data_IF_359314854260
#
_entry.id   IF_359314854260
#
_cell.length_a   1.000
_cell.length_b   1.000
_cell.length_c   1.000
_cell.angle_alpha   90.00
_cell.angle_beta   90.00
_cell.angle_gamma   90.00
#
_symmetry.space_group_name_H-M   'P 1'
#
loop_
_entity.id
_entity.type
_entity.pdbx_description
1 polymer ?
#
# COMPACT_ATOMS: atom_id res chain seq x y z
N UNK A 1 -6.46 -5.46 13.77
CA UNK A 1 -7.18 -6.27 12.25
C UNK A 1 -7.17 -4.81 11.41
N UNK A 2 -6.27 -5.42 10.43
CA UNK A 2 -6.73 -4.57 8.98
C UNK A 2 -7.30 -5.52 8.12
N UNK A 3 -8.21 -4.85 7.01
CA UNK A 3 -9.47 -5.66 6.76
C UNK A 3 -9.75 -4.91 5.43
N UNK A 4 -9.71 -5.30 4.07
CA UNK A 4 -10.34 -4.37 3.33
C UNK A 4 -9.17 -3.45 2.34
N UNK A 5 -9.20 -2.73 2.00
CA UNK A 5 -8.77 -1.98 0.86
C UNK A 5 -8.11 -0.59 2.20
N UNK A 6 -7.07 -0.61 2.02
CA UNK A 6 -5.58 0.32 2.90
C UNK A 6 -6.32 1.99 2.47
N UNK A 7 -6.96 2.55 3.03
CA UNK A 7 -7.69 3.77 2.47
C UNK A 7 -8.10 4.88 3.51
N UNK A 8 -8.14 6.00 3.52
CA UNK A 8 -8.65 7.11 4.94
C UNK A 8 -10.31 7.74 3.66
N UNK A 9 -10.87 7.10 3.86
CA UNK A 9 -12.25 7.44 2.87
C UNK A 9 -13.09 8.42 4.29
N UNK A 10 -12.59 8.49 4.93
CA UNK A 10 -13.48 9.18 6.30
C UNK A 10 -14.33 8.38 6.93
N UNK A 11 -15.52 9.29 7.68
CA UNK A 11 -16.50 8.42 8.54
C UNK A 11 -17.75 7.94 7.35
N UNK A 12 -17.90 6.67 6.85
CA UNK A 12 -18.87 5.94 5.80
C UNK A 12 -20.22 6.78 6.24
N UNK A 13 -20.69 6.53 5.00
CA UNK A 13 -22.04 6.75 5.22
C UNK A 13 -22.90 6.19 6.05
N UNK A 14 -24.29 6.79 6.40
CA UNK A 14 -25.22 6.06 7.29
C UNK A 14 -25.87 4.14 6.48
N UNK A 15 -24.94 3.86 5.40
CA UNK A 15 -25.53 3.02 4.74
C UNK A 15 -24.56 2.20 3.65
N UNK A 16 -22.98 2.63 4.68
CA UNK A 16 -22.09 1.67 3.76
C UNK A 16 -21.70 1.17 5.42
N UNK A 17 -20.93 -0.34 5.14
CA UNK A 17 -20.29 -0.80 6.24
C UNK A 17 -19.19 -0.15 5.83
N UNK A 18 -18.21 0.20 6.95
CA UNK A 18 -17.04 0.94 6.91
C UNK A 18 -15.93 -1.14 6.91
N UNK A 19 -15.42 -1.20 6.13
CA UNK A 19 -14.61 -2.47 6.44
C UNK A 19 -13.44 -2.37 6.61
N UNK A 20 -12.75 -1.05 6.63
CA UNK A 20 -11.15 -0.43 7.30
C UNK A 20 -11.62 0.69 7.51
N UNK A 21 -11.16 0.92 8.88
CA UNK A 21 -11.25 2.43 9.24
C UNK A 21 -9.71 2.41 9.48
N UNK A 22 -9.35 3.43 8.98
CA UNK A 22 -7.31 3.65 8.94
C UNK A 22 -7.22 4.33 10.18
N UNK A 23 -8.26 5.66 10.37
CA UNK A 23 -7.71 5.82 11.91
C UNK A 23 -8.20 5.52 13.14
N UNK A 24 -9.27 4.46 13.17
CA UNK A 24 -8.75 3.73 14.26
C UNK A 24 -8.02 2.46 14.23
N UNK A 25 -7.36 1.93 13.61
CA UNK A 25 -6.28 1.37 13.26
C UNK A 25 -4.74 1.88 13.76
N UNK A 26 -4.49 3.30 13.38
CA UNK A 26 -3.90 3.86 13.98
C UNK A 26 -4.01 4.70 15.73
N UNK A 27 -5.05 4.56 15.81
CA UNK A 27 -5.42 4.53 17.90
C UNK A 27 -5.15 3.50 18.40
N UNK A 28 -5.69 2.45 17.81
CA UNK A 28 -5.23 1.51 18.32
C UNK A 28 -4.08 1.04 18.47
N UNK A 29 -3.17 1.00 17.48
CA UNK A 29 -1.64 0.98 17.63
C UNK A 29 -0.63 2.12 18.63
N UNK A 30 -1.45 2.73 18.42
CA UNK A 30 -0.80 3.89 19.59
C UNK A 30 -1.47 3.59 21.22
N UNK A 31 -2.52 3.23 20.71
CA UNK A 31 -2.96 2.55 22.40
C UNK A 31 -2.59 1.51 22.94
N UNK A 32 -1.91 0.45 22.22
CA UNK A 32 -1.03 -0.53 22.53
C UNK A 32 0.36 0.04 22.97
N UNK A 33 0.91 1.00 22.39
CA UNK A 33 2.53 1.84 22.91
C UNK A 33 2.21 2.02 23.88
N UNK A 34 1.21 2.58 24.61
CA UNK A 34 0.75 3.57 26.14
C UNK A 34 0.62 2.22 27.24
N UNK A 35 -0.05 0.62 26.82
CA UNK A 35 -0.69 0.09 27.65
C UNK A 35 1.05 -1.37 27.90
N UNK A 36 1.32 -0.88 29.14
CA UNK A 36 2.48 -2.10 29.44
C UNK A 36 1.96 -3.08 30.18
N UNK A 37 0.51 -3.60 30.12
CA UNK A 37 0.02 -5.09 29.79
C UNK A 37 0.42 -5.23 28.78
N UNK A 38 0.39 -5.19 28.18
CA UNK A 38 0.36 -5.52 26.31
C UNK A 38 1.81 -6.24 26.35
N UNK A 39 1.88 -7.79 26.07
CA UNK A 39 3.61 -8.09 26.12
C UNK A 39 3.46 -8.67 24.37
N UNK A 40 2.85 -8.35 23.45
CA UNK A 40 2.85 -8.40 21.85
C UNK A 40 1.79 -8.44 21.22
N UNK A 41 1.88 -8.06 19.81
CA UNK A 41 0.95 -7.93 19.05
C UNK A 41 1.13 -8.90 17.81
N UNK A 42 -0.02 -9.30 17.66
CA UNK A 42 -0.49 -10.01 16.56
C UNK A 42 -1.76 -9.25 15.45
N UNK A 43 -0.97 -9.16 14.44
CA UNK A 43 -1.89 -8.11 13.28
C UNK A 43 -2.22 -8.99 12.29
N UNK A 44 -3.78 -9.25 12.53
CA UNK A 44 -4.22 -9.67 11.25
C UNK A 44 -4.36 -8.88 9.97
N UNK A 45 -3.83 -9.18 9.17
CA UNK A 45 -3.88 -9.02 7.53
C UNK A 45 -4.62 -9.64 6.78
N UNK A 46 -5.48 -9.00 6.37
CA UNK A 46 -6.51 -9.61 5.47
C UNK A 46 -7.15 -8.46 4.06
N UNK A 47 -6.41 -8.12 2.93
CA UNK A 47 -6.23 -7.01 2.72
C UNK A 47 -5.64 -7.36 0.91
N UNK A 48 -6.17 -6.25 0.14
CA UNK A 48 -5.38 -6.28 -1.70
C UNK A 48 -4.10 -5.07 -1.25
N UNK A 49 -4.39 -4.66 -0.43
CA UNK A 49 -3.48 -3.19 -0.10
C UNK A 49 -4.46 -1.75 -0.53
N UNK A 50 -3.45 -1.20 -0.79
CA UNK A 50 -4.39 0.46 -1.29
C UNK A 50 -3.49 1.65 -1.00
N UNK A 51 -3.89 2.68 -0.64
CA UNK A 51 -2.96 4.13 -1.00
C UNK A 51 -1.67 3.70 -0.06
N UNK A 52 -0.50 4.29 -1.19
CA UNK A 52 0.87 4.19 -0.82
C UNK A 52 1.16 5.06 0.69
N UNK A 53 0.53 6.19 0.78
CA UNK A 53 0.19 7.04 1.97
C UNK A 53 -0.08 6.71 3.13
N UNK A 54 -1.19 5.93 3.27
CA UNK A 54 -1.84 5.04 4.20
C UNK A 54 -1.13 4.06 4.86
N UNK A 55 -0.76 3.34 3.77
CA UNK A 55 0.06 1.87 4.04
C UNK A 55 1.49 2.44 4.89
N UNK A 56 2.08 3.91 4.00
CA UNK A 56 2.90 4.38 5.36
C UNK A 56 3.01 4.62 6.31
N UNK A 57 1.99 5.25 6.79
CA UNK A 57 1.97 5.35 7.90
C UNK A 57 1.34 4.90 9.11
N UNK A 58 0.65 3.77 8.55
CA UNK A 58 0.32 2.03 9.32
C UNK A 58 1.89 1.64 9.12
N UNK A 59 2.79 1.65 8.32
CA UNK A 59 4.59 0.83 8.13
C UNK A 59 5.01 2.11 10.17
N UNK A 60 5.01 3.02 9.26
CA UNK A 60 5.35 3.90 10.77
C UNK A 60 5.38 3.91 11.98
N UNK A 61 3.91 3.28 12.25
CA UNK A 61 3.28 3.78 13.45
C UNK A 61 3.71 1.85 14.03
N UNK A 62 4.10 0.99 13.41
CA UNK A 62 4.61 -0.41 13.54
C UNK A 62 5.93 -0.26 14.00
N UNK A 63 6.38 0.56 13.16
CA UNK A 63 8.38 0.83 13.41
C UNK A 63 8.23 1.44 15.16
N UNK A 64 7.58 2.25 15.11
CA UNK A 64 7.41 3.15 16.54
C UNK A 64 7.09 2.64 17.75
N UNK A 65 6.53 1.43 17.73
CA UNK A 65 5.92 0.53 18.54
C UNK A 65 6.73 -0.47 18.51
N UNK A 66 7.54 -1.05 17.76
CA UNK A 66 8.57 -2.24 18.07
C UNK A 66 9.78 -1.48 18.85
N UNK A 67 10.05 0.05 18.22
CA UNK A 67 11.26 0.64 18.77
C UNK A 67 10.75 1.28 20.38
N UNK A 68 9.81 1.62 20.48
CA UNK A 68 9.13 2.15 21.89
C UNK A 68 9.21 0.81 23.43
N UNK A 69 8.50 0.12 22.05
CA UNK A 69 8.61 -1.24 23.00
C UNK A 69 9.07 -2.52 22.94
N UNK A 70 10.30 -3.36 23.27
CA UNK A 70 10.74 -4.02 23.08
C UNK A 70 10.21 -5.56 23.21
N UNK A 71 8.93 -5.67 22.18
CA UNK A 71 7.53 -6.67 22.47
C UNK A 71 7.44 -7.20 20.52
N UNK A 72 7.66 -8.28 20.55
CA UNK A 72 7.05 -9.46 19.41
C UNK A 72 5.86 -8.54 18.69
N UNK A 73 5.83 -8.51 17.36
CA UNK A 73 5.08 -8.38 16.46
C UNK A 73 4.90 -9.31 15.73
N UNK A 74 3.81 -9.75 15.32
CA UNK A 74 3.65 -11.19 14.42
C UNK A 74 2.66 -10.31 13.35
N UNK A 75 2.22 -11.30 12.27
CA UNK A 75 1.50 -10.69 11.25
C UNK A 75 0.78 -12.34 11.14
N UNK A 76 -0.73 -12.38 11.24
CA UNK A 76 -1.62 -13.11 10.40
C UNK A 76 -1.96 -12.98 9.37
N UNK A 77 -1.88 -13.66 8.22
CA UNK A 77 -2.04 -13.16 7.00
C UNK A 77 -3.73 -14.11 6.60
N UNK A 78 -4.36 -13.33 5.95
CA UNK A 78 -5.77 -13.70 5.60
C UNK A 78 -5.72 -14.64 4.20
N UNK A 79 -7.13 -14.39 3.97
CA UNK A 79 -6.93 -14.98 2.23
C UNK A 79 -6.41 -13.80 1.16
N UNK A 80 -5.64 -13.25 1.57
CA UNK A 80 -5.04 -11.80 0.60
C UNK A 80 -4.26 -10.84 1.53
N UNK A 81 -3.06 -10.61 1.76
CA UNK A 81 -2.08 -9.81 1.95
C UNK A 81 -1.45 -9.27 1.07
N UNK A 82 -1.77 -8.84 0.39
CA UNK A 82 -0.66 -8.02 -1.39
C UNK A 82 -0.48 -6.99 -0.81
N UNK A 83 0.55 -6.04 -1.63
CA UNK A 83 0.58 -4.74 -2.05
C UNK A 83 1.15 -4.13 -0.49
N UNK A 84 -0.01 -3.48 -0.02
CA UNK A 84 0.44 -2.40 0.86
C UNK A 84 -0.13 -3.36 2.01
N UNK A 85 -0.50 -4.44 2.03
CA UNK A 85 -0.67 -5.93 3.23
C UNK A 85 0.31 -6.02 3.42
N UNK A 86 0.85 -6.32 2.08
CA UNK A 86 2.37 -6.79 2.21
C UNK A 86 3.97 -5.80 3.16
N UNK A 87 3.56 -5.05 2.32
CA UNK A 87 4.08 -3.38 3.20
C UNK A 87 4.26 -3.26 4.84
N UNK A 88 2.86 -3.06 5.25
CA UNK A 88 2.81 -3.31 6.79
C UNK A 88 3.18 -4.80 7.08
N UNK A 89 3.26 -5.63 6.53
CA UNK A 89 3.45 -7.06 7.32
C UNK A 89 5.26 -7.46 6.99
N UNK A 90 6.08 -6.84 6.50
CA UNK A 90 7.30 -6.46 6.37
C UNK A 90 8.30 -6.42 7.58
N UNK A 91 7.74 -5.47 8.54
CA UNK A 91 8.59 -4.92 9.58
C UNK A 91 8.35 -6.42 10.44
N UNK A 92 7.41 -7.26 10.80
CA UNK A 92 6.83 -7.60 11.69
C UNK A 92 8.00 -9.16 12.21
N UNK A 93 8.28 -9.91 13.20
CA UNK A 93 9.05 -10.51 13.72
C UNK A 93 9.14 -11.66 13.22
N UNK A 94 7.40 -12.11 12.90
CA UNK A 94 7.05 -13.66 12.31
C UNK A 94 5.93 -13.14 11.28
N UNK A 95 5.61 -14.34 10.16
CA UNK A 95 4.74 -13.84 9.00
C UNK A 95 4.24 -15.02 9.08
N UNK A 96 2.89 -15.42 9.58
CA UNK A 96 1.92 -16.83 9.22
C UNK A 96 1.31 -16.71 7.98
N UNK A 97 0.69 -17.64 7.31
CA UNK A 97 0.09 -17.22 6.24
C UNK A 97 -0.17 -19.00 6.17
N UNK A 98 -1.81 -18.97 5.49
CA UNK A 98 -2.16 -20.59 4.70
C UNK A 98 -1.64 -20.45 3.80
N UNK A 99 -1.60 -21.89 2.98
CA UNK A 99 -1.55 -22.86 2.44
C UNK A 99 -2.32 -21.59 0.86
N UNK A 100 -2.90 -21.20 1.13
CA UNK A 100 -4.22 -20.23 0.12
C UNK A 100 -3.96 -19.38 -0.16
N UNK A 101 -2.73 -18.92 1.02
CA UNK A 101 -3.31 -17.30 0.98
C UNK A 101 -2.38 -16.55 -0.11
N UNK A 102 -2.79 -15.31 -0.57
CA UNK A 102 -2.32 -14.43 -1.74
C UNK A 102 -1.71 -13.30 -1.24
N UNK A 103 -0.38 -13.01 -1.51
CA UNK A 103 0.21 -11.90 -1.06
C UNK A 103 1.53 -11.82 -1.95
N UNK A 104 2.48 -10.96 -1.58
CA UNK A 104 3.34 -10.21 -2.88
C UNK A 104 2.64 -9.07 -3.37
N UNK A 105 2.43 -8.71 -4.95
CA UNK A 105 2.15 -7.49 -5.26
C UNK A 105 3.08 -6.68 -5.09
N UNK A 106 4.38 -6.45 -4.59
CA UNK A 106 5.43 -5.22 -4.53
C UNK A 106 5.46 -4.71 -5.73
N UNK A 107 4.85 -3.88 -5.37
CA UNK A 107 5.09 -2.81 -6.83
C UNK A 107 4.12 -1.38 -6.46
N UNK A 108 4.03 -0.54 -7.34
CA UNK A 108 3.19 0.96 -7.12
C UNK A 108 2.71 0.75 -8.61
N UNK A 109 1.07 1.41 -8.35
CA UNK A 109 0.69 1.69 -9.37
C UNK A 109 0.04 3.04 -9.89
N UNK A 110 -0.39 3.75 -10.77
CA UNK A 110 -1.13 4.79 -10.74
C UNK A 110 -1.86 4.86 -12.09
N UNK A 111 -3.04 4.72 -12.21
CA UNK A 111 -3.96 4.45 -12.87
C UNK A 111 -5.12 5.72 -13.29
N UNK A 112 -4.66 6.17 -14.32
CA UNK A 112 -6.23 7.15 -14.78
C UNK A 112 -6.86 6.65 -16.14
N UNK A 113 -8.31 7.12 -16.40
CA UNK A 113 -9.50 6.52 -17.33
C UNK A 113 -9.10 8.15 -17.88
N UNK A 114 -8.38 7.90 -19.69
CA UNK A 114 -8.61 9.21 -20.59
C UNK A 114 -9.93 8.53 -21.65
N UNK A 115 -11.18 9.89 -21.47
CA UNK A 115 -12.29 9.88 -22.83
C UNK A 115 -12.16 10.99 -23.47
N UNK A 116 -11.05 11.77 -23.42
CA UNK A 116 -11.07 12.61 -24.00
C UNK A 116 -11.59 12.78 -25.91
N UNK A 117 -10.53 11.17 -26.45
CA UNK A 117 -11.22 10.90 -27.98
C UNK A 117 -12.60 10.52 -28.00
N UNK A 118 -13.55 9.54 -27.23
CA UNK A 118 -15.02 9.49 -26.89
C UNK A 118 -15.83 10.98 -26.94
N UNK A 119 -15.41 11.89 -26.54
CA UNK A 119 -16.02 12.71 -26.25
C UNK A 119 -15.92 13.53 -27.28
N UNK A 120 -14.87 13.62 -28.10
CA UNK A 120 -14.58 14.26 -29.12
C UNK A 120 -15.53 14.24 -30.33
N UNK A 121 -15.31 12.61 -30.49
CA UNK A 121 -16.14 11.64 -31.43
C UNK A 121 -18.06 12.21 -30.84
N UNK A 122 -18.35 12.46 -29.41
CA UNK A 122 -19.69 13.28 -29.88
C UNK A 122 -20.17 14.49 -29.83
N UNK A 123 -18.75 15.19 -30.37
CA UNK A 123 -19.32 16.89 -30.01
C UNK A 123 -18.87 17.33 -28.87
N UNK A 124 -18.28 16.86 -27.88
CA UNK A 124 -18.00 17.65 -26.58
C UNK A 124 -16.29 18.25 -26.55
N UNK A 125 -16.46 19.52 -26.07
CA UNK A 125 -15.04 20.05 -26.21
C UNK A 125 -14.63 20.57 -24.76
N UNK A 126 -13.75 20.01 -24.15
CA UNK A 126 -13.32 20.37 -22.99
C UNK A 126 -12.61 21.75 -23.44
N UNK A 127 -13.20 22.93 -22.69
CA UNK A 127 -11.84 24.36 -22.55
C UNK A 127 -11.33 24.53 -21.44
N UNK A 128 -10.29 24.31 -21.29
CA UNK A 128 -9.27 24.13 -20.09
C UNK A 128 -8.58 25.48 -19.92
N UNK A 129 -8.40 26.40 -18.99
CA UNK A 129 -7.73 27.53 -18.63
C UNK A 129 -6.63 27.20 -17.42
N UNK A 130 -5.65 27.08 -17.54
CA UNK A 130 -4.63 26.66 -16.44
C UNK A 130 -3.52 27.74 -16.40
N UNK A 131 -2.78 27.77 -15.08
CA UNK A 131 -2.05 28.88 -15.06
C UNK A 131 -0.61 27.99 -14.99
N UNK A 132 -0.36 27.01 -15.31
CA UNK A 132 0.68 25.83 -15.77
C UNK A 132 0.94 24.81 -16.70
N UNK A 133 1.53 24.44 -17.66
CA UNK A 133 1.35 23.77 -18.24
C UNK A 133 1.37 22.06 -17.85
N UNK A 134 1.68 21.75 -16.37
CA UNK A 134 1.66 20.33 -15.97
C UNK A 134 0.16 20.40 -14.96
N UNK A 135 -0.88 22.05 -14.85
CA UNK A 135 -1.40 21.71 -14.07
C UNK A 135 -2.89 21.04 -13.81
N UNK A 136 -2.54 20.76 -15.37
CA UNK A 136 -4.37 19.16 -15.14
C UNK A 136 -3.61 17.98 -15.37
N UNK A 137 -1.91 17.61 -14.94
CA UNK A 137 -1.48 16.61 -15.02
C UNK A 137 -2.44 15.57 -15.10
N UNK A 138 -2.31 14.06 -15.93
CA UNK A 138 -3.34 13.14 -15.30
C UNK A 138 -4.93 13.87 -16.07
N UNK A 139 -5.35 14.69 -16.56
CA UNK A 139 -6.51 14.94 -17.05
C UNK A 139 -6.90 13.62 -17.64
N UNK A 140 -8.25 13.47 -17.39
CA UNK A 140 -8.95 12.39 -18.24
C UNK A 140 -9.54 12.58 -19.48
N UNK A 141 -9.45 14.45 -19.87
CA UNK A 141 -10.12 14.69 -21.20
C UNK A 141 -9.20 14.91 -22.42
N UNK A 142 -7.41 14.58 -22.35
CA UNK A 142 -6.60 14.68 -23.10
C UNK A 142 -5.72 13.73 -22.68
N UNK A 143 -4.96 13.45 -23.80
CA UNK A 143 -3.51 12.20 -23.66
C UNK A 143 -2.88 13.05 -22.88
N UNK A 144 -1.73 12.54 -22.27
CA UNK A 144 -0.96 12.41 -21.40
C UNK A 144 0.28 12.87 -22.18
N UNK A 145 1.08 14.29 -21.93
CA UNK A 145 2.56 14.41 -22.63
C UNK A 145 2.98 12.93 -22.27
N UNK A 146 4.69 13.03 -23.12
CA UNK A 146 5.75 12.65 -22.85
C UNK A 146 6.53 13.13 -21.76
N UNK A 147 6.35 14.13 -21.52
CA UNK A 147 7.14 14.96 -20.16
C UNK A 147 6.62 14.78 -18.97
N UNK A 148 4.82 14.98 -19.05
CA UNK A 148 4.21 14.54 -17.92
C UNK A 148 3.99 13.33 -17.40
N UNK A 149 4.28 12.30 -18.61
CA UNK A 149 4.74 10.52 -18.29
C UNK A 149 5.92 10.73 -17.89
N UNK A 150 6.99 11.22 -18.23
CA UNK A 150 7.86 11.00 -16.85
C UNK A 150 8.18 11.82 -15.64
N UNK A 151 7.15 12.68 -15.24
CA UNK A 151 6.88 13.16 -14.33
C UNK A 151 6.09 12.34 -13.31
N UNK A 152 5.14 12.16 -13.73
CA UNK A 152 4.69 10.91 -13.03
C UNK A 152 5.15 9.64 -13.08
N UNK A 153 6.04 9.33 -13.62
CA UNK A 153 6.84 7.72 -13.48
C UNK A 153 7.64 8.42 -12.31
N UNK A 154 8.06 9.03 -12.21
CA UNK A 154 8.63 9.72 -11.09
C UNK A 154 8.67 8.79 -9.76
N UNK A 155 7.13 9.99 -9.73
CA UNK A 155 6.58 9.64 -8.51
C UNK A 155 6.21 7.91 -8.12
N UNK A 156 6.34 7.11 -9.14
CA UNK A 156 6.02 5.39 -9.07
C UNK A 156 7.15 5.20 -8.73
N UNK A 157 8.11 5.57 -8.84
CA UNK A 157 9.64 4.60 -8.70
C UNK A 157 9.92 5.61 -7.61
N UNK A 158 10.05 6.52 -7.27
CA UNK A 158 10.19 6.68 -5.84
C UNK A 158 9.31 6.34 -5.02
N UNK A 159 7.63 6.06 -4.81
CA UNK A 159 7.26 4.91 -4.16
C UNK A 159 7.66 3.59 -3.99
N UNK A 160 8.18 2.91 -5.04
CA UNK A 160 8.31 1.75 -5.51
C UNK A 160 9.94 1.85 -4.61
N UNK A 161 10.53 2.61 -4.60
CA UNK A 161 12.24 2.40 -3.89
C UNK A 161 11.66 2.54 -2.67
N UNK A 162 10.68 3.16 -2.10
CA UNK A 162 10.42 3.23 -0.58
C UNK A 162 9.86 1.65 0.05
N UNK A 163 9.13 1.31 -0.61
CA UNK A 163 8.84 -0.44 -1.09
C UNK A 163 9.95 -1.36 -0.92
N UNK A 164 10.45 -1.39 -1.47
CA UNK A 164 11.90 -2.31 -1.69
C UNK A 164 13.06 -2.22 -0.32
N UNK A 165 13.11 -0.68 0.10
CA UNK A 165 13.61 -0.63 1.31
C UNK A 165 12.77 -1.09 2.77
N UNK A 166 11.55 -1.16 2.84
CA UNK A 166 10.53 -1.59 3.65
C UNK A 166 10.71 -3.36 3.55
N UNK A 167 10.73 -3.56 2.38
CA UNK A 167 11.13 -5.13 2.61
C UNK A 167 12.80 -5.44 2.92
N UNK A 168 13.18 -4.70 2.15
CA UNK A 168 14.87 -5.27 2.30
C UNK A 168 15.21 -4.94 4.04
N UNK A 169 15.02 -3.57 4.87
CA UNK A 169 14.88 -3.98 5.97
C UNK A 169 14.15 -4.97 6.80
N UNK A 170 12.66 -5.29 6.74
CA UNK A 170 12.14 -6.35 7.26
C UNK A 170 12.33 -7.50 6.92
N UNK A 171 12.92 -7.83 6.00
CA UNK A 171 13.18 -9.32 5.51
C UNK A 171 14.44 -9.64 5.77
N UNK A 172 15.21 -8.57 6.22
CA UNK A 172 16.85 -8.53 5.93
C UNK A 172 17.69 -9.25 4.33
N UNK A 173 16.80 -8.63 3.75
CA UNK A 173 17.00 -9.01 2.40
C UNK A 173 18.27 -7.75 1.49
N UNK A 174 18.52 -7.75 0.12
CA UNK A 174 19.25 -6.56 -0.01
C UNK A 174 18.39 -6.17 -1.01
N UNK A 175 18.79 -4.93 -1.66
CA UNK A 175 17.37 -4.37 -2.46
C UNK A 175 17.22 -5.15 -3.57
N UNK A 176 18.78 -5.09 -4.47
CA UNK A 176 18.75 -6.08 -5.73
C UNK A 176 17.84 -7.24 -5.77
N UNK A 177 17.72 -8.27 -4.24
CA UNK A 177 17.24 -9.20 -4.45
C UNK A 177 15.92 -9.16 -4.31
N UNK A 178 15.37 -8.14 -3.34
CA UNK A 178 14.02 -7.55 -3.46
C UNK A 178 13.61 -7.28 -4.72
N UNK A 179 13.75 -7.06 -5.76
CA UNK A 179 13.80 -6.35 -7.14
C UNK A 179 13.86 -7.15 -7.77
N UNK A 180 14.55 -8.34 -7.75
CA UNK A 180 13.87 -9.62 -8.23
C UNK A 180 12.64 -10.23 -8.28
N UNK A 181 12.22 -10.08 -7.30
CA UNK A 181 11.10 -10.49 -6.57
C UNK A 181 10.04 -9.12 -6.79
N UNK A 182 10.15 -8.24 -6.81
CA UNK A 182 9.06 -7.05 -6.73
C UNK A 182 8.80 -6.59 -8.25
N UNK A 183 8.26 -7.46 -8.86
CA UNK A 183 8.18 -6.62 -10.11
C UNK A 183 6.41 -6.72 -10.42
N UNK A 184 5.87 -6.62 -9.30
CA UNK A 184 4.26 -6.12 -8.83
C UNK A 184 3.43 -8.11 -9.16
N UNK A 185 4.05 -9.36 -8.87
CA UNK A 185 3.04 -9.91 -9.45
C UNK A 185 2.57 -10.96 -7.93
N UNK A 186 1.57 -11.44 -7.95
CA UNK A 186 1.45 -12.09 -6.63
C UNK A 186 1.87 -13.76 -6.15
N UNK A 187 2.42 -13.63 -5.18
CA UNK A 187 2.74 -15.16 -4.92
C UNK A 187 1.35 -15.90 -4.15
N UNK A 188 1.68 -17.06 -4.15
CA UNK A 188 1.27 -18.07 -3.21
C UNK A 188 2.57 -18.27 -1.95
N UNK A 189 1.35 -17.41 -0.66
CA UNK A 189 2.41 -18.45 0.51
C UNK A 189 3.76 -19.21 0.74
N UNK A 190 3.25 -20.26 -0.32
CA UNK A 190 4.90 -21.32 -0.63
C UNK A 190 6.13 -20.57 -1.85
N UNK A 191 5.32 -19.97 -2.24
CA UNK A 191 6.10 -18.82 -2.99
C UNK A 191 6.86 -17.74 -2.34
N UNK A 192 5.93 -17.34 -1.47
CA UNK A 192 6.13 -16.18 -0.86
C UNK A 192 7.87 -16.72 0.23
N UNK A 193 7.52 -17.73 0.95
CA UNK A 193 8.85 -18.26 1.71
C UNK A 193 9.81 -18.58 0.63
N UNK A 194 9.54 -19.45 -0.29
CA UNK A 194 10.56 -19.87 -0.97
C UNK A 194 11.41 -18.29 -1.90
N UNK A 195 11.40 -17.07 -1.88
CA UNK A 195 11.16 -15.92 -2.03
C UNK A 195 11.47 -15.29 -1.06
N UNK A 196 11.93 -15.83 0.20
CA UNK A 196 12.31 -14.96 1.87
C UNK A 196 11.54 -14.16 1.66
N UNK A 197 10.17 -13.88 1.93
CA UNK A 197 9.42 -13.06 2.22
C UNK A 197 8.86 -13.60 3.62
#
# INVERSE_FOLDING_TARGET
KVNGTIQDVGSGSLFTEIEYDHQFVLNQLAAIQEDETVKGVLLQVDTPGGGVYESRQLYDAIIELKEARDMPIYVSMGSMAASGGYYIAAPADKIYAYSETWTGSIGVIMQGINYGQLAEDYGIVFETLKSGPYKDIMSSTRPMSNEERAIMQTLVDEAYDEFVNVIAAGRGMTDAEVRQIGDGRIYTAKQAVENGL
#
